data_IF_433730530675
#
_entry.id   IF_433730530675
#
_cell.length_a   1.000
_cell.length_b   1.000
_cell.length_c   1.000
_cell.angle_alpha   90.00
_cell.angle_beta   90.00
_cell.angle_gamma   90.00
#
_symmetry.space_group_name_H-M   'P 1'
#
loop_
_entity.id
_entity.type
_entity.pdbx_description
1 polymer ?
#
# COMPACT_ATOMS: atom_id res chain seq x y z
N UNK A 1 -25.18 12.02 15.95
CA UNK A 1 -24.42 13.33 15.13
C UNK A 1 -24.51 12.60 13.56
N UNK A 2 -25.40 13.89 12.83
CA UNK A 2 -25.69 12.75 11.26
C UNK A 2 -23.96 13.32 10.97
N UNK A 3 -23.58 12.80 9.08
CA UNK A 3 -22.59 12.72 8.24
C UNK A 3 -22.71 13.97 7.93
N UNK A 4 -24.03 14.75 7.25
CA UNK A 4 -24.20 16.10 6.94
C UNK A 4 -23.90 17.00 8.06
N UNK A 5 -24.29 17.26 9.56
CA UNK A 5 -24.57 17.86 10.02
C UNK A 5 -23.86 19.19 10.40
N UNK A 6 -23.62 20.25 10.76
CA UNK A 6 -22.89 21.37 11.11
C UNK A 6 -21.56 21.14 12.01
N UNK A 7 -22.45 20.06 13.02
CA UNK A 7 -20.96 19.88 14.02
C UNK A 7 -19.98 18.75 13.59
N UNK A 8 -20.53 18.24 13.18
CA UNK A 8 -19.48 16.93 11.85
C UNK A 8 -18.73 17.43 11.32
N UNK A 9 -18.95 18.26 10.21
CA UNK A 9 -17.57 19.17 9.27
C UNK A 9 -16.46 19.27 10.27
N UNK A 10 -16.68 20.49 11.05
CA UNK A 10 -15.11 20.47 11.86
C UNK A 10 -14.27 19.35 11.96
N UNK A 11 -15.33 18.66 13.13
CA UNK A 11 -14.24 17.08 13.12
C UNK A 11 -13.86 16.42 11.94
N UNK A 12 -14.32 15.95 11.32
CA UNK A 12 -13.66 15.86 10.00
C UNK A 12 -12.92 16.19 9.16
N UNK A 13 -13.19 17.67 9.38
CA UNK A 13 -11.95 18.69 9.04
C UNK A 13 -10.69 18.19 10.02
N UNK A 14 -10.99 18.39 11.36
CA UNK A 14 -9.42 18.42 11.87
C UNK A 14 -9.27 16.41 11.94
N UNK A 15 -9.82 15.25 11.71
CA UNK A 15 -9.42 14.28 11.35
C UNK A 15 -8.64 14.09 10.14
N UNK A 16 -8.43 14.95 9.47
CA UNK A 16 -8.22 15.13 7.76
C UNK A 16 -6.86 15.84 7.49
N UNK A 17 -6.73 17.03 8.70
CA UNK A 17 -5.58 18.00 8.80
C UNK A 17 -4.62 17.01 9.70
N UNK A 18 -5.30 16.68 10.72
CA UNK A 18 -4.36 15.76 11.79
C UNK A 18 -3.70 14.53 10.79
N UNK A 19 -4.49 14.05 10.06
CA UNK A 19 -3.85 12.58 9.44
C UNK A 19 -3.02 12.93 8.80
N UNK A 20 -2.80 14.37 7.71
CA UNK A 20 -1.99 14.99 6.88
C UNK A 20 -0.15 14.83 8.09
N UNK A 21 -0.23 15.24 9.03
CA UNK A 21 0.65 15.41 9.98
C UNK A 21 1.67 14.05 10.53
N UNK A 22 0.43 12.65 10.83
CA UNK A 22 0.82 11.68 10.86
C UNK A 22 1.76 11.11 9.69
N UNK A 23 1.01 11.12 8.24
CA UNK A 23 1.68 10.80 7.15
C UNK A 23 2.76 11.57 6.45
N UNK A 24 3.04 12.66 7.69
CA UNK A 24 4.49 13.37 6.81
C UNK A 24 3.97 14.32 5.68
N UNK A 25 2.66 14.52 5.32
CA UNK A 25 2.34 15.26 4.20
C UNK A 25 2.06 16.77 4.17
N UNK A 26 2.14 17.44 3.48
CA UNK A 26 1.85 19.09 3.41
C UNK A 26 0.03 19.02 2.37
N UNK A 27 0.02 18.35 1.35
CA UNK A 27 -0.54 18.80 0.08
C UNK A 27 -1.23 17.55 -0.01
N UNK A 28 -1.23 15.99 0.30
CA UNK A 28 -2.29 15.22 0.36
C UNK A 28 -3.51 15.31 0.91
N UNK A 29 -4.22 13.88 -0.09
CA UNK A 29 -5.73 14.39 0.32
C UNK A 29 -5.73 12.96 1.02
N UNK A 30 -5.79 13.22 2.56
CA UNK A 30 -6.25 11.51 3.00
C UNK A 30 -7.87 11.09 2.89
N UNK A 31 -8.13 10.32 2.77
CA UNK A 31 -9.18 9.50 2.42
C UNK A 31 -9.64 8.36 3.96
N UNK A 32 -10.51 8.38 4.61
CA UNK A 32 -11.18 8.56 5.94
C UNK A 32 -12.39 7.42 5.32
N UNK A 33 -12.09 6.24 5.70
CA UNK A 33 -12.71 5.21 4.66
C UNK A 33 -13.27 4.38 6.27
N UNK A 34 -14.17 4.15 6.74
CA UNK A 34 -14.51 2.61 7.69
C UNK A 34 -14.24 1.68 7.37
N UNK A 35 -12.93 0.60 7.50
CA UNK A 35 -13.04 -0.52 7.32
C UNK A 35 -11.40 -0.79 7.94
N UNK A 36 -10.72 -1.62 7.62
CA UNK A 36 -10.01 -2.39 8.00
C UNK A 36 -8.79 -1.97 7.32
N UNK A 37 -7.34 -2.54 7.86
CA UNK A 37 -6.05 -1.97 6.90
C UNK A 37 -6.16 -2.87 5.62
N UNK A 38 -6.85 -4.03 5.53
CA UNK A 38 -6.79 -4.73 4.72
C UNK A 38 -7.95 -3.79 3.39
N UNK A 39 -8.95 -3.31 3.52
CA UNK A 39 -9.64 -2.19 2.72
C UNK A 39 -8.70 -1.16 1.76
N UNK A 40 -7.55 -0.90 2.70
CA UNK A 40 -7.02 -0.20 1.49
C UNK A 40 -6.12 -0.49 0.45
N UNK A 41 -5.91 -2.35 0.53
CA UNK A 41 -5.50 -3.32 -0.44
C UNK A 41 -6.39 -2.91 -1.25
N UNK A 42 -7.78 -3.39 -0.95
CA UNK A 42 -8.80 -3.32 -2.22
C UNK A 42 -9.38 -1.75 -3.03
N UNK A 43 -9.03 -1.44 -1.98
CA UNK A 43 -8.69 0.31 -2.72
C UNK A 43 -7.85 0.97 -3.34
N UNK A 44 -6.56 -0.01 -3.30
CA UNK A 44 -5.54 0.65 -4.45
C UNK A 44 -5.91 -0.65 -5.69
N UNK A 45 -6.34 -1.85 -5.38
CA UNK A 45 -6.17 -2.67 -6.85
C UNK A 45 -7.52 -2.28 -7.31
N UNK A 46 -8.58 -2.02 -6.89
CA UNK A 46 -9.80 -1.78 -7.48
C UNK A 46 -9.85 -0.15 -8.38
N UNK A 47 -9.07 0.49 -8.19
CA UNK A 47 -8.95 1.87 -8.61
C UNK A 47 -7.65 2.34 -9.31
N UNK A 48 -6.42 1.27 -8.86
CA UNK A 48 -4.91 1.95 -9.23
C UNK A 48 -4.81 1.09 -10.25
N UNK A 49 -5.43 -0.43 -10.60
CA UNK A 49 -5.02 -1.40 -11.56
C UNK A 49 -6.24 -1.58 -12.25
N UNK A 50 -5.98 -2.03 -13.84
CA UNK A 50 -6.88 -2.38 -14.61
C UNK A 50 -6.23 -3.91 -15.02
N UNK A 51 -7.20 -5.04 -15.14
CA UNK A 51 -6.72 -6.25 -15.76
C UNK A 51 -5.93 -6.25 -16.39
N UNK A 52 -4.65 -7.31 -16.75
CA UNK A 52 -3.48 -7.39 -17.32
C UNK A 52 -2.57 -6.38 -17.06
N UNK A 53 -3.00 -5.05 -16.78
CA UNK A 53 -1.74 -4.28 -15.95
C UNK A 53 -0.94 -4.67 -15.54
N UNK A 54 0.70 -4.35 -15.37
CA UNK A 54 1.96 -5.06 -14.63
C UNK A 54 1.93 -4.57 -12.98
N UNK A 55 1.58 -5.64 -12.25
CA UNK A 55 2.39 -4.36 -10.56
C UNK A 55 2.88 -5.45 -9.75
N UNK A 56 4.15 -4.69 -9.69
CA UNK A 56 5.12 -5.23 -8.45
C UNK A 56 5.07 -5.33 -7.06
N UNK A 57 5.33 -6.41 -6.51
CA UNK A 57 5.30 -6.71 -5.25
C UNK A 57 6.16 -7.14 -4.86
N UNK A 58 6.83 -6.21 -3.36
CA UNK A 58 7.77 -6.17 -2.46
C UNK A 58 7.43 -7.00 -1.52
N UNK A 59 8.22 -8.25 -1.90
CA UNK A 59 7.84 -9.07 -0.39
C UNK A 59 8.51 -9.25 0.48
N UNK A 60 8.45 -9.09 2.08
CA UNK A 60 8.84 -9.26 3.00
C UNK A 60 8.30 -10.53 4.42
N UNK A 61 6.98 -10.55 3.91
CA UNK A 61 6.13 -11.86 4.83
C UNK A 61 5.20 -11.93 4.21
N UNK A 62 3.84 -12.49 5.07
CA UNK A 62 2.34 -12.69 4.59
C UNK A 62 1.96 -11.78 4.18
N UNK A 63 2.28 -10.75 4.75
CA UNK A 63 1.25 -9.49 3.64
C UNK A 63 1.19 -8.90 2.33
N UNK A 64 2.79 -9.11 1.90
CA UNK A 64 3.59 -9.16 0.71
C UNK A 64 2.17 -10.19 -0.19
N UNK A 65 2.55 -11.83 0.33
CA UNK A 65 1.63 -12.51 -0.53
C UNK A 65 -0.14 -12.14 -0.87
N UNK A 66 -0.02 -12.05 0.43
CA UNK A 66 -1.90 -11.35 0.47
C UNK A 66 -2.51 -10.41 -0.18
N UNK A 67 -1.48 -9.10 -0.05
CA UNK A 67 -1.76 -8.12 -0.99
C UNK A 67 -1.25 -8.24 -2.61
N UNK A 68 -0.63 -9.43 -3.00
CA UNK A 68 -0.32 -9.93 -4.16
C UNK A 68 -1.43 -10.32 -4.88
N UNK A 69 -2.12 -11.57 -4.23
CA UNK A 69 -3.42 -12.31 -4.10
C UNK A 69 -4.40 -11.15 -4.29
N UNK A 70 -4.57 -10.07 -3.71
CA UNK A 70 -5.55 -9.27 -3.78
C UNK A 70 -5.60 -8.12 -5.32
N UNK A 71 -4.54 -8.14 -5.41
CA UNK A 71 -4.26 -7.26 -6.68
C UNK A 71 -4.34 -8.35 -7.95
N UNK A 72 -4.21 -9.50 -7.99
CA UNK A 72 -4.54 -10.90 -8.64
C UNK A 72 -5.78 -10.74 -8.97
N UNK A 73 -6.66 -11.24 -7.85
CA UNK A 73 -8.41 -10.85 -8.19
C UNK A 73 -8.70 -10.27 -8.84
N UNK A 74 -7.60 -8.47 -8.78
CA UNK A 74 -8.25 -7.45 -10.04
C UNK A 74 -8.22 -7.70 -11.33
N UNK A 75 -7.33 -9.10 -11.97
CA UNK A 75 -6.67 -9.41 -12.77
C UNK A 75 -5.49 -8.81 -13.12
N UNK A 76 -4.76 -8.10 -11.87
CA UNK A 76 -3.32 -7.48 -12.34
C UNK A 76 -2.46 -8.66 -12.60
N UNK A 77 -1.78 -8.25 -13.12
CA UNK A 77 -0.28 -9.34 -13.46
C UNK A 77 0.89 -9.07 -12.55
N UNK A 78 0.84 -9.78 -11.81
CA UNK A 78 1.47 -9.36 -10.02
C UNK A 78 3.28 -10.11 -10.55
N UNK A 79 4.17 -9.35 -10.69
CA UNK A 79 5.32 -9.97 -9.96
C UNK A 79 5.48 -9.82 -8.42
N UNK A 80 6.48 -11.07 -7.95
CA UNK A 80 6.71 -10.55 -6.61
C UNK A 80 8.27 -10.59 -6.51
N UNK A 81 9.00 -9.66 -5.99
CA UNK A 81 10.50 -9.94 -5.23
C UNK A 81 10.58 -10.34 -4.27
N UNK A 82 10.91 -11.27 -3.96
CA UNK A 82 11.01 -11.74 -2.06
C UNK A 82 12.04 -12.04 -1.78
N UNK A 83 12.21 -10.75 -0.55
CA UNK A 83 13.50 -11.04 0.35
C UNK A 83 13.35 -12.74 0.75
N UNK A 84 14.68 -12.57 1.28
CA UNK A 84 14.94 -14.10 2.29
C UNK A 84 14.82 -14.03 3.77
N UNK A 85 14.19 -15.31 4.19
CA UNK A 85 13.54 -15.33 5.07
C UNK A 85 14.44 -14.36 6.34
N UNK A 86 13.45 -13.25 7.57
CA UNK A 86 14.09 -12.45 8.23
C UNK A 86 15.10 -11.45 7.29
N UNK A 87 14.86 -11.12 6.21
CA UNK A 87 15.51 -9.86 5.11
C UNK A 87 14.13 -8.98 4.78
N UNK A 88 14.84 -7.96 4.19
CA UNK A 88 13.56 -6.76 2.91
C UNK A 88 14.69 -6.93 1.78
N UNK A 89 13.41 -7.10 0.67
CA UNK A 89 13.89 -6.73 -0.29
C UNK A 89 15.02 -5.16 -0.76
N UNK A 90 16.26 -6.07 -1.41
CA UNK A 90 17.13 -4.44 -1.61
C UNK A 90 17.19 -3.57 -2.45
N UNK A 91 17.25 -2.14 -2.72
CA UNK A 91 17.09 -1.65 -3.61
C UNK A 91 17.48 -1.67 -5.04
N UNK A 92 18.50 -2.74 -5.08
CA UNK A 92 19.49 -3.34 -6.34
C UNK A 92 18.30 -4.53 -7.27
N UNK A 93 17.53 -4.69 -6.05
CA UNK A 93 16.73 -6.05 -6.65
C UNK A 93 15.28 -5.10 -6.93
N UNK A 94 14.88 -4.65 -5.98
CA UNK A 94 13.42 -3.28 -6.45
C UNK A 94 14.41 -2.56 -8.09
N UNK A 95 15.63 -2.35 -8.32
CA UNK A 95 16.15 -1.26 -9.17
C UNK A 95 16.13 -2.34 -10.82
N UNK A 96 16.64 -3.05 -10.23
CA UNK A 96 17.05 -4.39 -11.56
C UNK A 96 15.23 -5.02 -11.91
N UNK A 97 14.25 -5.04 -10.88
CA UNK A 97 13.03 -5.61 -11.21
C UNK A 97 12.04 -4.33 -12.42
N UNK A 98 12.20 -3.13 -12.08
CA UNK A 98 11.78 -1.62 -12.53
C UNK A 98 12.68 -1.95 -14.19
N UNK A 99 13.45 -2.26 -14.18
CA UNK A 99 14.42 -2.46 -16.13
C UNK A 99 13.79 -3.57 -16.48
N UNK A 100 13.35 -4.42 -16.01
CA UNK A 100 12.50 -5.48 -16.67
C UNK A 100 11.53 -4.86 -17.45
N UNK A 101 10.43 -3.81 -16.68
CA UNK A 101 9.52 -3.88 -17.70
C UNK A 101 8.86 -2.31 -16.50
N UNK A 102 8.42 -1.60 -17.40
CA UNK A 102 7.19 -0.66 -16.66
C UNK A 102 5.89 -1.53 -15.99
N UNK A 103 5.95 -1.01 -14.80
CA UNK A 103 4.80 -1.53 -13.37
C UNK A 103 3.49 -0.39 -13.23
N UNK A 104 2.42 -0.60 -13.11
CA UNK A 104 1.61 0.11 -13.06
C UNK A 104 1.78 0.71 -11.49
N UNK A 105 1.65 -0.15 -10.39
CA UNK A 105 2.07 0.24 -8.95
C UNK A 105 3.04 -0.83 -8.62
N UNK A 106 3.75 -0.02 -7.90
CA UNK A 106 4.92 -0.80 -6.57
C UNK A 106 3.91 -1.01 -5.49
N UNK A 107 4.02 -2.13 -4.92
CA UNK A 107 3.76 -1.80 -3.30
C UNK A 107 4.60 -2.60 -2.24
N UNK A 108 4.70 -1.98 -1.27
CA UNK A 108 5.40 -2.90 -0.27
C UNK A 108 4.80 -2.82 1.18
N UNK A 109 5.05 -3.67 2.41
CA UNK A 109 4.63 -3.57 3.69
C UNK A 109 5.97 -3.02 4.46
N UNK A 110 5.32 -1.46 4.85
CA UNK A 110 6.29 -0.96 5.81
C UNK A 110 6.57 -1.37 6.92
N UNK A 111 6.34 -2.61 7.67
CA UNK A 111 6.20 -3.80 8.66
C UNK A 111 5.51 -4.71 8.20
N UNK A 112 6.52 -6.03 8.06
CA UNK A 112 5.57 -7.27 8.13
C UNK A 112 5.46 -7.88 9.51
N UNK A 113 4.19 -7.60 10.32
CA UNK A 113 4.38 -7.80 11.56
C UNK A 113 4.37 -9.65 11.69
N UNK A 114 4.26 -10.16 10.25
CA UNK A 114 4.42 -11.85 10.52
C UNK A 114 5.45 -12.55 10.40
N UNK A 115 6.68 -11.39 10.47
CA UNK A 115 8.08 -11.64 10.40
C UNK A 115 8.85 -10.53 11.28
N UNK A 116 8.11 -9.87 11.65
CA UNK A 116 8.79 -8.49 12.29
C UNK A 116 9.63 -8.07 11.82
N UNK A 117 9.79 -7.84 10.43
CA UNK A 117 10.83 -6.76 9.05
C UNK A 117 9.79 -5.57 9.19
N UNK A 118 11.26 -4.54 9.41
CA UNK A 118 11.10 -3.25 8.81
C UNK A 118 11.66 -3.01 7.44
N UNK A 119 11.14 -3.08 6.17
CA UNK A 119 11.36 -2.45 4.75
C UNK A 119 11.68 -1.47 4.63
N UNK A 120 11.44 -0.35 4.84
CA UNK A 120 11.80 1.40 4.64
C UNK A 120 12.57 1.57 5.32
N UNK A 121 13.45 0.58 6.24
CA UNK A 121 15.12 1.12 6.49
C UNK A 121 15.93 0.45 5.58
N UNK A 122 15.46 0.12 4.38
CA UNK A 122 16.94 -0.58 3.09
C UNK A 122 16.15 0.12 1.53
N UNK A 123 15.10 0.76 1.70
CA UNK A 123 14.92 1.89 0.46
C UNK A 123 15.40 3.12 0.47
#
# INVERSE_FOLDING_TARGET
MSHVSADFIPVLGDCIRMLRQVLYTKDGQPFLVAGSGTLGWDMVASNLVESGEDALVLHSGYFGDSFADCLETYGAKVKQVKADLGAAVTQVDLENALKEKKYKVVTFTHVDTSTGELVLGYL
#
